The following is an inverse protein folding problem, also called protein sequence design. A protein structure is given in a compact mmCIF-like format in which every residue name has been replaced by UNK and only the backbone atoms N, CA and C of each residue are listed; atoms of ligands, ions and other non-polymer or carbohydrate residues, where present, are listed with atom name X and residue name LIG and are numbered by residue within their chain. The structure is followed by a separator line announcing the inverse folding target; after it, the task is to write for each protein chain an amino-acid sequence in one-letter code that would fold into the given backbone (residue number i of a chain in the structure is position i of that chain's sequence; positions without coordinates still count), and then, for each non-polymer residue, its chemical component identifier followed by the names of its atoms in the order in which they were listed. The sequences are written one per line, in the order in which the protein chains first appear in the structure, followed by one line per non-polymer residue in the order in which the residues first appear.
data_IF_895753769181
#
_entry.id   IF_895753769181
#
_cell.length_a   1.000
_cell.length_b   1.000
_cell.length_c   1.000
_cell.angle_alpha   90.00
_cell.angle_beta   90.00
_cell.angle_gamma   90.00
#
_symmetry.space_group_name_H-M   'P 1'
#
loop_
_entity.id
_entity.type
_entity.pdbx_description
1 polymer ?
#
# COMPACT_ATOMS: atom_id res chain seq x y z
N UNK A 1 -2.58 -34.26 5.60
CA UNK A 1 -2.82 -34.05 3.96
C UNK A 1 -2.69 -32.74 3.68
N UNK A 2 -2.28 -32.80 2.67
CA UNK A 2 -1.50 -31.32 1.74
C UNK A 2 -2.98 -30.32 2.12
N UNK A 3 -3.86 -30.92 1.48
CA UNK A 3 -4.89 -29.72 1.01
C UNK A 3 -5.26 -29.28 2.52
N UNK A 4 -5.26 -30.01 4.10
CA UNK A 4 -5.46 -29.49 5.24
C UNK A 4 -4.41 -28.46 4.93
N UNK A 5 -3.23 -28.61 4.81
CA UNK A 5 -2.01 -27.83 5.51
C UNK A 5 -2.31 -26.63 4.47
N UNK A 6 -2.94 -26.58 3.51
CA UNK A 6 -2.58 -25.45 2.53
C UNK A 6 -3.75 -24.48 2.90
N UNK A 7 -5.09 -24.75 3.23
CA UNK A 7 -5.83 -24.22 4.23
C UNK A 7 -5.23 -23.91 5.38
N UNK A 8 -4.91 -24.26 6.13
CA UNK A 8 -4.26 -23.68 7.56
C UNK A 8 -3.61 -22.96 7.20
N UNK A 9 -2.29 -22.58 6.27
CA UNK A 9 -1.23 -21.84 5.73
C UNK A 9 -2.55 -20.60 5.22
N UNK A 10 -3.49 -20.42 5.04
CA UNK A 10 -4.24 -19.21 4.79
C UNK A 10 -5.08 -19.21 3.27
N UNK A 11 -4.85 -20.16 2.76
CA UNK A 11 -5.18 -20.78 0.71
C UNK A 11 -6.52 -20.73 0.67
N UNK A 12 -7.14 -19.87 -0.29
CA UNK A 12 -8.63 -19.04 0.08
C UNK A 12 -9.62 -20.38 -0.74
N UNK A 13 -8.75 -21.11 -2.10
CA UNK A 13 -9.67 -21.84 -3.10
C UNK A 13 -9.30 -23.49 -2.96
N UNK A 14 -8.68 -23.78 -2.08
CA UNK A 14 -8.22 -24.70 -1.76
C UNK A 14 -9.74 -26.31 -1.96
N UNK A 15 -9.73 -26.89 -2.89
CA UNK A 15 -10.93 -27.34 -3.14
C UNK A 15 -10.05 -29.31 -2.80
N UNK A 16 -10.75 -29.41 -2.27
CA UNK A 16 -10.72 -31.27 -1.89
C UNK A 16 -10.38 -32.49 -2.25
N UNK A 17 -11.05 -32.13 -4.00
CA UNK A 17 -11.74 -33.03 -5.00
C UNK A 17 -10.77 -32.46 -6.12
N UNK A 18 -10.23 -31.59 -6.26
CA UNK A 18 -9.90 -31.08 -7.35
C UNK A 18 -8.52 -30.28 -7.68
N UNK A 19 -7.48 -30.10 -8.17
CA UNK A 19 -6.14 -29.49 -7.84
C UNK A 19 -6.41 -28.16 -8.59
N UNK A 20 -7.47 -26.99 -8.07
CA UNK A 20 -7.25 -25.66 -8.50
C UNK A 20 -6.58 -25.21 -7.22
N UNK A 21 -5.90 -23.56 -7.47
CA UNK A 21 -5.35 -22.88 -7.31
C UNK A 21 -5.24 -21.54 -7.77
N UNK A 22 -5.25 -20.34 -7.18
CA UNK A 22 -5.07 -19.22 -7.40
C UNK A 22 -3.22 -18.31 -7.31
N UNK A 23 -3.15 -17.39 -8.01
CA UNK A 23 -2.02 -16.49 -8.17
C UNK A 23 -2.00 -16.62 -6.56
N UNK A 24 -2.48 -15.74 -5.42
CA UNK A 24 -2.40 -15.35 -4.12
C UNK A 24 -2.39 -16.74 -3.27
N UNK A 25 -3.05 -17.82 -3.45
CA UNK A 25 -2.61 -19.24 -2.35
C UNK A 25 -0.80 -19.56 -2.63
N UNK A 26 -0.65 -19.36 -3.94
CA UNK A 26 0.68 -19.65 -4.59
C UNK A 26 1.58 -19.36 -4.12
N UNK A 27 1.27 -17.25 -3.45
CA UNK A 27 2.22 -16.53 -3.40
C UNK A 27 2.47 -16.75 -1.77
N UNK A 28 1.31 -16.93 -1.32
CA UNK A 28 1.14 -17.43 0.35
C UNK A 28 1.97 -18.70 0.59
N UNK A 29 2.23 -19.89 -0.22
CA UNK A 29 2.91 -20.95 -0.01
C UNK A 29 4.41 -20.75 -0.21
N UNK A 30 4.64 -20.01 -1.57
CA UNK A 30 6.06 -19.42 -1.72
C UNK A 30 6.43 -18.67 -0.38
N UNK A 31 5.81 -18.00 0.33
CA UNK A 31 6.23 -17.47 1.66
C UNK A 31 6.08 -17.96 2.72
N UNK A 32 5.23 -19.11 3.05
CA UNK A 32 5.22 -20.22 3.72
C UNK A 32 7.12 -21.34 3.80
N UNK A 33 7.18 -21.16 2.54
CA UNK A 33 7.85 -22.13 2.53
C UNK A 33 9.61 -21.09 2.75
N UNK A 34 9.59 -20.41 2.27
CA UNK A 34 10.79 -18.82 3.04
C UNK A 34 11.01 -18.97 4.60
N UNK A 35 9.58 -18.94 5.03
CA UNK A 35 9.62 -19.41 6.17
C UNK A 35 9.87 -20.71 7.13
N UNK A 36 9.85 -21.59 6.43
CA UNK A 36 10.23 -23.04 6.54
C UNK A 36 11.59 -22.80 6.39
N UNK A 37 12.38 -22.55 5.68
CA UNK A 37 13.63 -22.79 5.39
C UNK A 37 14.52 -22.20 6.69
N UNK A 38 13.89 -21.08 7.05
CA UNK A 38 14.58 -20.44 8.53
C UNK A 38 14.45 -21.40 9.39
N UNK A 39 13.31 -21.93 9.96
CA UNK A 39 12.98 -22.95 10.77
C UNK A 39 14.02 -24.34 11.01
N UNK A 40 13.69 -24.96 9.05
CA UNK A 40 14.00 -26.03 8.89
C UNK A 40 14.79 -25.96 7.61
N UNK A 41 16.55 -25.59 8.02
CA UNK A 41 17.40 -24.75 6.47
C UNK A 41 17.61 -26.06 6.32
N UNK A 42 18.09 -26.97 6.26
CA UNK A 42 18.43 -28.26 5.68
C UNK A 42 17.42 -28.82 4.46
N UNK A 43 16.61 -28.66 5.04
CA UNK A 43 15.10 -29.19 4.01
C UNK A 43 14.54 -28.35 3.55
N UNK A 44 14.46 -27.29 3.43
CA UNK A 44 13.89 -26.07 3.24
C UNK A 44 14.94 -25.65 1.99
N UNK A 45 16.09 -25.47 2.75
CA UNK A 45 16.92 -25.16 1.49
C UNK A 45 17.20 -26.40 0.35
N UNK A 46 16.90 -27.92 0.39
CA UNK A 46 17.00 -28.74 -0.38
C UNK A 46 16.02 -28.68 -1.67
N UNK A 47 14.96 -27.97 -0.80
CA UNK A 47 13.82 -27.80 -1.97
C UNK A 47 13.49 -26.42 -2.41
N UNK A 48 14.76 -25.38 -2.27
CA UNK A 48 14.63 -24.56 -3.03
C UNK A 48 15.43 -24.68 -4.00
N UNK A 49 16.92 -25.67 -3.69
CA UNK A 49 17.52 -25.94 -4.60
C UNK A 49 17.12 -26.80 -5.56
N UNK A 50 15.99 -27.26 -5.41
CA UNK A 50 15.44 -28.15 -6.78
C UNK A 50 14.32 -27.10 -7.44
N UNK A 51 13.83 -26.10 -6.74
CA UNK A 51 13.21 -25.04 -7.48
C UNK A 51 14.10 -24.03 -8.28
N UNK A 52 15.17 -24.06 -7.79
CA UNK A 52 16.74 -22.78 -8.84
C UNK A 52 17.16 -23.93 -9.64
N UNK A 53 16.84 -25.13 -9.97
CA UNK A 53 17.84 -26.04 -10.70
C UNK A 53 16.53 -27.12 -11.77
N UNK A 54 15.57 -26.00 -12.08
CA UNK A 54 14.76 -26.80 -12.78
C UNK A 54 14.99 -26.51 -14.24
N UNK A 55 14.32 -27.65 -15.03
CA UNK A 55 15.11 -27.62 -16.55
C UNK A 55 14.11 -26.37 -17.17
N UNK A 56 12.90 -26.21 -16.80
CA UNK A 56 11.58 -25.21 -17.25
C UNK A 56 12.22 -23.94 -17.23
N UNK A 57 13.22 -22.80 -17.86
CA UNK A 57 13.51 -21.87 -17.19
C UNK A 57 12.67 -20.47 -18.39
N UNK A 58 11.53 -20.92 -19.18
CA UNK A 58 11.05 -20.46 -20.40
C UNK A 58 9.79 -19.25 -19.78
N UNK A 59 9.43 -19.05 -18.57
CA UNK A 59 8.33 -18.00 -18.08
C UNK A 59 9.27 -16.87 -17.54
N UNK A 60 9.14 -16.86 -16.12
CA UNK A 60 9.80 -16.05 -14.96
C UNK A 60 11.25 -15.53 -15.33
N UNK A 61 12.05 -16.95 -15.77
CA UNK A 61 13.47 -16.30 -15.78
C UNK A 61 13.78 -15.16 -17.01
N UNK A 62 13.60 -15.41 -18.54
CA UNK A 62 14.36 -15.46 -19.84
C UNK A 62 14.91 -13.84 -19.89
N UNK A 63 13.70 -12.76 -19.04
CA UNK A 63 14.17 -11.67 -19.63
C UNK A 63 14.58 -10.34 -18.46
N UNK A 64 14.80 -11.30 -16.88
CA UNK A 64 15.64 -10.88 -16.55
C UNK A 64 16.69 -10.54 -16.52
N UNK A 65 17.68 -9.66 -15.59
CA UNK A 65 19.22 -9.36 -15.34
C UNK A 65 19.80 -10.65 -15.78
N UNK A 66 20.80 -11.04 -16.75
CA UNK A 66 21.90 -12.35 -16.35
C UNK A 66 22.19 -12.41 -14.99
N UNK A 67 22.17 -13.64 -14.19
CA UNK A 67 22.17 -14.24 -13.16
C UNK A 67 21.77 -13.59 -12.11
N UNK A 68 20.09 -13.47 -12.64
CA UNK A 68 19.15 -12.90 -11.73
C UNK A 68 18.98 -14.82 -11.50
N UNK A 69 18.87 -15.27 -9.82
CA UNK A 69 18.80 -16.26 -9.18
C UNK A 69 16.78 -16.32 -9.20
N UNK A 70 16.06 -17.60 -9.86
CA UNK A 70 15.08 -17.69 -9.23
C UNK A 70 14.73 -19.08 -9.30
N UNK A 71 13.94 -19.05 -8.07
CA UNK A 71 13.79 -21.00 -7.24
C UNK A 71 12.46 -20.60 -7.75
N UNK A 72 11.92 -21.79 -9.11
CA UNK A 72 10.21 -21.22 -9.17
C UNK A 72 9.57 -22.54 -9.73
N UNK A 73 8.18 -22.89 -9.84
CA UNK A 73 7.67 -23.95 -10.56
C UNK A 73 6.61 -23.29 -11.64
N UNK A 74 7.05 -24.42 -12.85
CA UNK A 74 5.95 -24.06 -13.98
C UNK A 74 4.17 -25.08 -13.78
N UNK A 75 3.10 -24.55 -14.18
CA UNK A 75 2.28 -25.75 -14.82
C UNK A 75 1.86 -25.04 -16.13
N UNK A 76 1.18 -26.78 -16.84
CA UNK A 76 0.88 -26.52 -17.87
C UNK A 76 -0.70 -27.04 -18.04
N UNK A 77 -1.41 -26.40 -18.47
CA UNK A 77 -2.97 -27.08 -18.76
C UNK A 77 -3.33 -26.96 -20.13
N UNK A 78 -2.63 -27.28 -21.34
CA UNK A 78 -2.57 -27.18 -22.70
C UNK A 78 -4.34 -27.24 -22.88
N UNK A 79 -5.04 -28.16 -22.90
CA UNK A 79 -6.69 -28.55 -23.15
C UNK A 79 -7.62 -27.10 -22.79
N UNK A 80 -6.99 -26.31 -21.35
CA UNK A 80 -7.50 -24.94 -21.07
C UNK A 80 -6.74 -23.92 -21.84
N UNK A 81 -5.66 -23.81 -22.37
CA UNK A 81 -4.76 -22.62 -22.68
C UNK A 81 -4.08 -22.21 -21.46
N UNK A 82 -4.00 -22.99 -20.52
CA UNK A 82 -3.38 -22.48 -19.32
C UNK A 82 -2.10 -22.85 -19.03
N UNK A 83 -1.19 -21.61 -18.92
CA UNK A 83 0.11 -21.62 -18.56
C UNK A 83 0.60 -20.95 -17.60
N UNK A 84 1.42 -21.54 -16.32
CA UNK A 84 1.61 -20.49 -15.43
C UNK A 84 3.28 -20.89 -14.82
N UNK A 85 3.66 -19.69 -14.29
CA UNK A 85 4.74 -19.94 -13.28
C UNK A 85 4.75 -18.99 -11.83
N UNK A 86 5.19 -19.80 -11.24
CA UNK A 86 5.38 -19.04 -9.66
C UNK A 86 6.39 -19.33 -9.18
N UNK A 87 7.15 -18.05 -8.21
CA UNK A 87 8.55 -18.19 -8.24
C UNK A 87 8.79 -16.87 -7.07
N UNK A 88 10.49 -17.41 -6.18
CA UNK A 88 11.07 -16.61 -5.28
C UNK A 88 12.36 -15.75 -6.42
N UNK A 89 12.36 -14.24 -6.61
CA UNK A 89 13.66 -13.64 -7.27
C UNK A 89 13.79 -13.04 -6.60
N UNK A 90 15.03 -13.47 -6.32
CA UNK A 90 16.35 -13.39 -5.47
C UNK A 90 16.57 -11.64 -6.48
N UNK A 91 15.84 -10.99 -6.46
CA UNK A 91 16.61 -9.23 -6.77
C UNK A 91 17.86 -9.18 -5.81
N UNK A 92 18.81 -8.12 -6.24
CA UNK A 92 19.99 -7.61 -5.35
C UNK A 92 19.65 -6.77 -4.09
N UNK A 93 18.79 -6.16 -4.34
CA UNK A 93 17.95 -5.40 -3.44
C UNK A 93 16.91 -5.29 -2.45
N UNK A 94 15.96 -6.04 -3.11
CA UNK A 94 14.31 -6.73 -3.01
C UNK A 94 14.07 -7.11 -3.69
N UNK A 95 13.91 -8.64 -3.07
CA UNK A 95 14.06 -9.86 -3.54
C UNK A 95 12.45 -9.91 -3.39
N UNK A 96 11.76 -10.82 -4.58
CA UNK A 96 10.20 -11.11 -4.29
C UNK A 96 9.74 -12.22 -4.60
N UNK A 97 8.20 -12.35 -4.57
CA UNK A 97 7.77 -13.27 -4.90
C UNK A 97 6.31 -13.49 -5.82
N UNK A 98 6.83 -13.50 -6.84
CA UNK A 98 5.40 -13.55 -8.23
C UNK A 98 5.16 -14.64 -8.53
N UNK A 99 3.78 -14.59 -8.81
CA UNK A 99 2.81 -15.45 -9.39
C UNK A 99 1.91 -15.39 -10.55
N UNK A 100 2.38 -16.15 -11.70
CA UNK A 100 1.80 -15.98 -13.18
C UNK A 100 0.94 -16.71 -13.81
N UNK A 101 -0.67 -16.46 -13.66
CA UNK A 101 -1.41 -17.16 -14.05
C UNK A 101 -2.13 -16.96 -15.53
N UNK A 102 -2.18 -17.62 -16.38
CA UNK A 102 -3.09 -17.41 -17.96
C UNK A 102 -4.16 -18.42 -17.79
N UNK A 103 -4.90 -18.25 -18.22
CA UNK A 103 -6.13 -19.25 -18.99
C UNK A 103 -6.35 -19.05 -20.25
N UNK A 104 -7.32 -19.63 -21.31
CA UNK A 104 -8.14 -19.34 -21.95
C UNK A 104 -6.43 -18.69 -23.23
N UNK A 105 -5.47 -19.15 -22.97
CA UNK A 105 -4.55 -18.32 -24.32
C UNK A 105 -4.57 -19.33 -24.97
N UNK A 106 -4.13 -18.37 -26.57
CA UNK A 106 -4.09 -19.18 -27.53
C UNK A 106 -3.35 -19.57 -28.08
N UNK A 107 -1.98 -19.92 -27.40
CA UNK A 107 -1.14 -20.69 -27.55
C UNK A 107 -0.06 -20.52 -26.32
N UNK A 108 0.88 -21.54 -25.83
CA UNK A 108 1.85 -21.42 -25.04
C UNK A 108 3.57 -20.09 -25.55
N UNK A 109 3.40 -20.22 -26.52
CA UNK A 109 4.15 -19.32 -27.19
C UNK A 109 3.56 -17.92 -26.70
N UNK A 110 2.46 -17.61 -27.35
CA UNK A 110 1.36 -15.90 -26.30
C UNK A 110 1.96 -15.79 -25.13
N UNK A 111 1.47 -17.24 -24.14
CA UNK A 111 1.18 -16.90 -23.30
C UNK A 111 2.87 -16.86 -22.38
N UNK A 112 3.75 -17.40 -22.93
CA UNK A 112 5.16 -17.09 -22.59
C UNK A 112 5.74 -16.19 -22.38
N UNK A 113 5.02 -15.55 -23.50
CA UNK A 113 5.95 -13.69 -24.18
C UNK A 113 5.15 -12.96 -23.10
N UNK A 114 4.11 -13.02 -22.60
CA UNK A 114 3.36 -12.41 -21.83
C UNK A 114 3.43 -11.94 -20.51
N UNK A 115 4.07 -13.35 -20.06
CA UNK A 115 4.75 -13.69 -18.89
C UNK A 115 6.03 -13.27 -18.51
N UNK A 116 6.63 -13.50 -19.37
CA UNK A 116 8.16 -13.03 -18.92
C UNK A 116 8.30 -11.65 -19.26
N UNK A 117 7.37 -10.40 -20.26
CA UNK A 117 7.13 -8.71 -20.19
C UNK A 117 6.53 -8.91 -18.64
N UNK A 118 5.73 -9.53 -17.96
CA UNK A 118 4.92 -9.37 -16.74
C UNK A 118 6.08 -9.17 -15.81
N UNK A 119 7.09 -10.48 -15.87
CA UNK A 119 8.31 -10.78 -14.94
C UNK A 119 9.17 -9.84 -15.02
N UNK A 120 10.02 -9.16 -16.02
CA UNK A 120 10.49 -7.87 -16.43
C UNK A 120 10.00 -6.91 -16.08
N UNK A 121 8.65 -6.44 -15.98
CA UNK A 121 7.75 -5.07 -15.50
C UNK A 121 7.93 -5.08 -14.11
N UNK A 122 8.10 -6.23 -13.19
CA UNK A 122 7.85 -6.42 -11.65
C UNK A 122 9.25 -6.34 -11.55
N UNK A 123 9.97 -6.68 -12.43
CA UNK A 123 11.85 -6.61 -11.61
C UNK A 123 12.04 -5.17 -11.97
N UNK A 124 11.64 -4.36 -12.88
CA UNK A 124 11.62 -3.48 -12.77
C UNK A 124 11.86 -2.27 -12.15
N UNK A 125 10.20 -2.28 -11.57
CA UNK A 125 9.49 -2.02 -10.37
C UNK A 125 10.35 -2.17 -9.11
N UNK A 126 10.60 -3.03 -8.86
CA UNK A 126 11.77 -3.75 -7.61
C UNK A 126 13.08 -2.63 -7.80
N UNK A 127 13.44 -3.07 -9.21
CA UNK A 127 14.78 -1.68 -9.22
C UNK A 127 14.63 -0.50 -9.20
N UNK A 128 13.10 0.44 -8.95
CA UNK A 128 12.84 1.70 -9.07
C UNK A 128 12.74 2.09 -7.76
N UNK A 129 12.27 1.61 -6.66
CA UNK A 129 12.64 1.25 -5.17
C UNK A 129 13.81 2.24 -4.77
N UNK A 130 13.88 3.00 -3.80
CA UNK A 130 14.87 3.77 -3.16
C UNK A 130 14.37 3.88 -2.16
N UNK A 131 15.03 2.99 -0.93
CA UNK A 131 15.31 3.42 0.64
C UNK A 131 15.64 4.39 0.87
N UNK A 132 14.56 5.16 1.72
CA UNK A 132 14.91 6.08 2.47
C UNK A 132 15.49 6.48 4.18
N UNK A 133 16.18 6.83 5.07
CA UNK A 133 16.03 6.88 6.30
C UNK A 133 15.56 7.59 6.45
N UNK A 134 14.70 7.29 7.78
CA UNK A 134 13.53 8.70 8.22
C UNK A 134 14.28 8.85 9.40
N UNK A 135 13.98 10.17 9.66
CA UNK A 135 14.54 11.21 10.77
C UNK A 135 13.44 11.65 11.31
N UNK A 136 13.22 11.70 12.70
CA UNK A 136 11.61 12.61 12.76
C UNK A 136 11.95 13.42 14.29
N UNK A 137 12.29 14.61 14.13
CA UNK A 137 12.04 16.12 15.14
C UNK A 137 13.90 15.74 15.02
N UNK A 138 14.72 15.36 14.11
CA UNK A 138 16.52 15.45 14.00
C UNK A 138 16.75 13.94 14.16
N UNK A 139 15.95 13.22 14.59
CA UNK A 139 16.82 11.85 15.22
C UNK A 139 16.25 11.07 14.29
N UNK A 140 17.54 10.19 13.62
CA UNK A 140 16.95 8.77 12.64
C UNK A 140 16.17 7.94 13.46
N UNK A 141 15.10 7.47 12.99
CA UNK A 141 13.93 6.21 13.51
C UNK A 141 14.55 5.68 12.92
N UNK A 142 14.61 4.40 13.60
CA UNK A 142 14.79 2.91 12.98
C UNK A 142 13.82 2.25 12.93
N UNK A 143 13.08 1.56 11.83
CA UNK A 143 11.99 0.87 11.36
C UNK A 143 12.13 -0.37 10.98
N UNK A 144 11.33 -1.09 10.98
CA UNK A 144 11.41 -2.64 10.40
C UNK A 144 11.21 -2.73 8.58
N UNK A 145 10.62 -1.58 8.24
CA UNK A 145 10.75 -0.99 6.85
C UNK A 145 10.94 0.15 6.64
N UNK A 146 12.06 1.00 6.34
CA UNK A 146 12.26 2.26 5.77
C UNK A 146 11.15 3.05 4.79
N UNK A 147 11.18 4.43 4.75
CA UNK A 147 10.19 4.94 4.09
C UNK A 147 11.35 4.77 2.42
N UNK A 148 9.63 4.45 1.70
CA UNK A 148 10.29 4.04 0.06
C UNK A 148 9.83 5.59 -0.96
N UNK A 149 11.08 5.35 -1.79
CA UNK A 149 10.31 6.59 -3.05
C UNK A 149 10.29 5.84 -3.80
N UNK A 150 8.72 5.24 -4.82
CA UNK A 150 8.30 4.71 -5.44
C UNK A 150 7.67 5.40 -6.58
N UNK A 151 8.05 5.38 -7.82
CA UNK A 151 7.18 6.06 -8.93
C UNK A 151 6.88 7.60 -8.52
N UNK A 152 8.39 8.16 -8.16
CA UNK A 152 8.02 9.56 -7.68
C UNK A 152 7.37 9.97 -6.81
N UNK A 153 6.90 9.28 -5.83
CA UNK A 153 5.82 8.33 -4.36
C UNK A 153 7.00 8.32 -3.72
N UNK A 154 7.02 9.57 -2.19
CA UNK A 154 7.34 8.81 -1.33
C UNK A 154 6.50 7.84 -0.04
N UNK A 155 6.61 6.71 0.30
CA UNK A 155 6.03 6.25 1.25
C UNK A 155 6.88 5.68 2.75
N UNK A 156 5.70 6.14 3.29
CA UNK A 156 6.45 6.26 4.80
C UNK A 156 5.11 5.32 5.94
N UNK A 157 6.33 4.66 6.35
CA UNK A 157 5.62 3.41 7.65
C UNK A 157 4.99 4.19 8.65
N UNK A 158 3.31 4.10 8.77
CA UNK A 158 2.71 4.60 9.42
C UNK A 158 2.61 4.64 11.00
N UNK A 159 2.46 2.57 10.78
CA UNK A 159 2.95 2.87 12.12
C UNK A 159 3.91 3.07 13.32
N UNK A 160 5.25 2.83 12.69
CA UNK A 160 6.70 3.38 13.83
C UNK A 160 6.61 4.96 14.20
N UNK A 161 6.07 5.67 12.73
CA UNK A 161 5.78 6.95 12.74
C UNK A 161 4.98 7.53 13.82
N UNK A 162 3.81 7.18 14.02
CA UNK A 162 2.61 7.44 14.88
C UNK A 162 2.88 6.76 16.38
N UNK A 163 3.77 6.09 16.41
CA UNK A 163 4.41 5.57 18.15
C UNK A 163 5.60 6.80 18.64
N UNK A 164 6.45 7.13 17.11
CA UNK A 164 7.47 7.77 17.42
C UNK A 164 6.65 9.42 18.07
N UNK A 165 5.80 9.95 17.09
CA UNK A 165 5.34 11.30 17.21
C UNK A 165 4.17 11.49 18.72
N UNK A 166 4.03 10.41 19.06
CA UNK A 166 2.99 10.20 20.02
C UNK A 166 3.95 10.52 21.20
N UNK A 167 4.49 9.44 21.37
CA UNK A 167 6.01 9.57 22.71
C UNK A 167 6.76 10.81 22.75
N UNK A 168 6.71 11.47 21.84
CA UNK A 168 7.19 13.27 21.70
C UNK A 168 6.42 13.74 22.64
N UNK A 169 5.07 13.78 22.38
CA UNK A 169 4.09 14.49 23.10
C UNK A 169 4.03 14.17 24.47
N UNK A 170 4.06 12.42 25.17
CA UNK A 170 4.21 12.57 26.34
C UNK A 170 5.18 13.04 27.19
N UNK A 171 6.67 12.44 26.20
CA UNK A 171 7.71 13.08 26.55
C UNK A 171 7.84 14.92 26.91
N UNK A 172 7.20 15.28 26.28
CA UNK A 172 6.71 17.25 26.48
C UNK A 172 5.90 17.56 27.29
N UNK A 173 4.64 16.59 28.00
CA UNK A 173 3.40 16.78 28.89
C UNK A 173 4.23 16.82 29.61
N UNK A 174 5.86 15.22 30.37
CA UNK A 174 6.29 15.62 31.74
C UNK A 174 7.09 17.40 32.09
N UNK A 175 6.99 18.36 31.07
CA UNK A 175 7.47 19.44 31.18
C UNK A 175 6.39 20.21 31.79
N UNK A 176 4.62 19.92 31.48
CA UNK A 176 3.56 20.60 31.47
C UNK A 176 2.71 19.96 31.95
N UNK A 177 1.90 20.42 33.11
CA UNK A 177 1.23 19.16 33.88
C UNK A 177 -0.06 18.96 32.91
N UNK A 178 -0.53 17.87 32.74
CA UNK A 178 -2.21 16.91 32.33
C UNK A 178 -2.92 17.86 31.30
N UNK A 179 -3.52 16.93 30.53
CA UNK A 179 -4.75 16.48 30.57
C UNK A 179 -4.76 15.50 29.36
N UNK A 180 -5.87 14.81 28.81
CA UNK A 180 -6.36 13.69 28.06
C UNK A 180 -8.13 14.09 27.94
N UNK A 181 -8.36 14.37 26.83
CA UNK A 181 -8.78 12.97 26.10
C UNK A 181 -8.97 13.46 24.26
N UNK A 182 -9.16 12.76 23.75
CA UNK A 182 -9.89 12.38 22.17
C UNK A 182 -8.41 12.39 21.75
N UNK A 183 -8.83 10.75 20.93
CA UNK A 183 -8.12 10.03 20.12
C UNK A 183 -9.00 9.65 18.62
N UNK A 184 -8.60 10.80 18.36
CA UNK A 184 -9.68 10.31 16.88
C UNK A 184 -9.15 8.98 16.40
N UNK A 185 -9.77 7.87 15.64
CA UNK A 185 -9.76 6.69 15.62
C UNK A 185 -9.53 7.16 13.77
N UNK A 186 -8.36 6.26 13.54
CA UNK A 186 -7.95 6.55 12.04
C UNK A 186 -8.32 4.96 11.53
N UNK A 187 -9.19 4.64 10.52
CA UNK A 187 -9.37 3.27 10.08
C UNK A 187 -8.99 3.33 8.38
N UNK A 188 -8.20 2.21 7.85
CA UNK A 188 -7.53 2.07 6.61
C UNK A 188 -8.77 0.84 6.43
N UNK A 189 -9.14 0.47 4.90
CA UNK A 189 -9.91 -0.04 4.42
C UNK A 189 -9.03 -0.60 3.58
N UNK A 190 -8.85 -1.77 3.09
CA UNK A 190 -7.65 -2.77 2.38
C UNK A 190 -7.51 -2.40 1.03
N UNK A 191 -8.73 -2.59 0.50
CA UNK A 191 -9.21 -2.22 -0.63
C UNK A 191 -9.83 -0.94 -1.39
N UNK A 192 -9.59 0.12 -0.70
CA UNK A 192 -10.09 1.21 -1.31
C UNK A 192 -9.22 2.54 -1.07
N UNK A 193 -9.05 3.23 -2.08
CA UNK A 193 -8.30 4.41 -1.78
C UNK A 193 -9.33 5.24 -1.11
N UNK A 194 -9.90 5.06 -0.12
CA UNK A 194 -10.62 5.84 0.95
C UNK A 194 -10.30 5.69 2.72
N UNK A 195 -9.53 6.84 3.08
CA UNK A 195 -9.19 6.92 4.54
C UNK A 195 -10.34 7.53 5.30
N UNK A 196 -10.47 6.97 6.06
CA UNK A 196 -11.61 7.53 6.82
C UNK A 196 -10.68 7.83 8.19
N UNK A 197 -10.62 9.18 8.01
CA UNK A 197 -10.33 10.18 9.41
C UNK A 197 -11.41 10.99 9.96
N UNK A 198 -11.64 10.39 11.45
CA UNK A 198 -12.87 11.40 12.14
C UNK A 198 -13.98 10.95 11.57
N UNK A 199 -14.49 9.68 10.79
CA UNK A 199 -15.47 9.43 10.30
C UNK A 199 -15.91 10.62 8.79
N UNK A 200 -14.93 10.89 7.97
CA UNK A 200 -15.38 11.84 7.17
C UNK A 200 -14.34 10.76 5.65
N UNK A 201 -14.55 10.40 5.35
CA UNK A 201 -14.19 10.00 3.67
C UNK A 201 -12.97 11.19 3.07
N UNK A 202 -11.41 11.07 3.11
CA UNK A 202 -10.65 11.48 2.13
C UNK A 202 -10.34 10.47 1.52
N UNK A 203 -10.79 10.95 0.27
CA UNK A 203 -9.96 11.04 -1.33
C UNK A 203 -8.69 11.75 -1.79
N UNK A 204 -7.78 10.54 -2.01
CA UNK A 204 -6.56 11.39 -2.65
C UNK A 204 -6.19 10.22 -4.41
N UNK A 205 -5.45 11.08 -4.78
CA UNK A 205 -4.60 10.15 -6.07
C UNK A 205 -4.05 9.66 -5.78
N UNK A 206 -3.19 9.44 -4.79
CA UNK A 206 -2.31 8.11 -4.23
C UNK A 206 -2.87 7.64 -2.90
N UNK A 207 -3.14 6.46 -2.95
CA UNK A 207 -3.67 6.02 -2.06
C UNK A 207 -2.51 4.88 -1.04
N UNK A 208 -2.59 4.67 0.00
CA UNK A 208 -2.15 3.92 1.45
C UNK A 208 -1.69 2.78 0.75
N UNK A 209 -0.54 1.44 0.61
CA UNK A 209 -0.29 0.54 0.68
C UNK A 209 0.59 -0.56 1.96
N UNK A 210 0.16 -1.42 1.42
CA UNK A 210 0.72 -2.28 1.83
C UNK A 210 2.24 -2.97 1.52
N UNK A 211 3.55 -2.74 2.08
CA UNK A 211 4.49 -2.76 1.55
C UNK A 211 5.22 -4.25 2.58
N UNK A 212 5.07 -5.52 2.16
CA UNK A 212 5.59 -6.40 3.23
C UNK A 212 5.11 -6.57 4.64
N UNK A 213 3.63 -6.49 4.63
CA UNK A 213 2.93 -6.39 5.83
C UNK A 213 2.71 -4.78 6.71
N UNK A 214 3.55 -4.04 6.35
CA UNK A 214 3.04 -2.94 6.68
C UNK A 214 2.55 -1.43 5.94
N UNK A 215 1.56 -1.07 6.70
CA UNK A 215 0.95 0.36 6.22
C UNK A 215 2.01 1.73 5.78
N UNK A 216 2.11 1.73 4.51
CA UNK A 216 2.71 2.77 3.73
C UNK A 216 1.94 3.95 3.47
N UNK A 217 2.12 4.94 3.85
CA UNK A 217 1.15 6.04 3.65
C UNK A 217 2.20 7.24 2.80
N UNK A 218 1.41 7.86 1.93
CA UNK A 218 2.08 9.33 1.30
C UNK A 218 2.51 9.95 1.94
N UNK A 219 3.21 10.65 1.83
CA UNK A 219 3.84 11.83 2.62
C UNK A 219 3.11 13.09 2.42
N UNK A 220 2.41 13.27 1.74
CA UNK A 220 0.95 14.09 1.58
C UNK A 220 0.09 14.03 2.56
N UNK A 221 -0.52 12.40 3.06
CA UNK A 221 -1.19 11.63 4.32
C UNK A 221 -0.52 12.01 5.53
N UNK A 222 0.69 12.05 5.34
CA UNK A 222 1.33 12.13 6.63
C UNK A 222 1.06 13.64 7.16
N UNK A 223 1.24 14.66 6.11
CA UNK A 223 0.72 16.22 6.75
C UNK A 223 -0.24 15.95 6.85
N UNK A 224 -1.35 15.58 6.64
CA UNK A 224 -2.97 15.77 6.57
C UNK A 224 -2.86 14.87 8.47
N UNK A 225 -2.49 13.68 8.40
CA UNK A 225 -3.14 12.95 9.50
C UNK A 225 -2.24 13.71 11.23
N UNK A 226 -0.95 14.32 10.73
CA UNK A 226 0.09 14.58 11.62
C UNK A 226 -0.02 16.41 11.43
N UNK A 227 0.03 17.23 12.91
CA UNK A 227 0.38 18.58 12.87
C UNK A 227 2.22 18.21 12.30
N UNK A 228 2.94 18.05 11.13
CA UNK A 228 4.05 17.89 10.75
C UNK A 228 4.84 18.57 9.88
N UNK A 229 5.58 19.01 9.53
CA UNK A 229 5.97 19.14 8.23
C UNK A 229 7.06 18.05 7.55
N UNK A 230 6.79 17.53 6.46
CA UNK A 230 7.77 16.77 5.33
C UNK A 230 8.38 17.14 4.58
N UNK A 231 9.79 16.91 4.90
CA UNK A 231 10.97 16.90 3.60
C UNK A 231 11.64 15.59 3.06
N UNK A 232 11.86 16.06 2.23
CA UNK A 232 12.35 14.41 1.10
C UNK A 232 13.82 15.31 0.99
N UNK A 233 14.53 14.59 1.20
CA UNK A 233 15.98 14.69 0.52
C UNK A 233 16.72 13.88 -0.47
N UNK A 234 16.51 13.43 -1.61
CA UNK A 234 16.70 12.67 -2.36
C UNK A 234 18.42 12.31 -2.59
N UNK A 235 19.00 13.42 -2.82
CA UNK A 235 20.10 13.65 -2.77
C UNK A 235 21.07 12.62 -1.23
N UNK A 236 20.72 12.77 0.02
CA UNK A 236 20.84 12.09 0.97
C UNK A 236 20.21 10.92 1.39
N UNK A 237 19.00 10.35 0.31
CA UNK A 237 18.03 9.59 0.33
C UNK A 237 17.63 9.34 2.36
N UNK A 238 16.85 10.59 2.48
CA UNK A 238 16.34 11.15 4.11
C UNK A 238 15.03 11.76 3.66
N UNK A 239 14.15 11.35 4.58
CA UNK A 239 12.82 12.30 4.71
C UNK A 239 12.61 12.38 6.07
N UNK A 240 12.92 14.00 6.01
CA UNK A 240 12.56 14.55 7.26
C UNK A 240 11.35 14.85 7.78
N UNK A 241 10.34 14.55 9.04
CA UNK A 241 9.71 15.03 9.40
C UNK A 241 10.00 15.52 11.09
N UNK A 242 8.97 16.64 10.98
CA UNK A 242 9.32 17.95 11.97
C UNK A 242 7.82 18.32 12.76
N UNK A 243 7.99 18.81 13.47
CA UNK A 243 6.51 19.18 14.75
C UNK A 243 6.33 20.28 13.81
N UNK A 244 5.14 20.97 13.71
CA UNK A 244 4.89 22.04 13.58
C UNK A 244 4.56 22.74 14.79
N UNK A 245 5.21 24.05 14.81
CA UNK A 245 4.76 24.71 16.29
C UNK A 245 3.21 25.14 17.09
N UNK A 246 2.93 24.48 18.06
CA UNK A 246 1.42 25.02 17.94
C UNK A 246 1.29 26.04 17.65
N UNK A 247 0.54 26.86 16.84
CA UNK A 247 -0.20 28.23 17.01
C UNK A 247 -0.53 28.24 18.18
N UNK A 248 -0.14 29.64 18.87
CA UNK A 248 -0.43 30.13 20.08
C UNK A 248 -1.65 30.74 19.61
N UNK A 249 -3.02 30.27 20.73
CA UNK A 249 -4.16 30.81 20.06
C UNK A 249 -4.21 32.26 20.80
N UNK A 250 -4.33 32.98 19.62
CA UNK A 250 -4.58 34.40 19.95
C UNK A 250 -5.61 34.76 21.05
N UNK A 251 -5.68 35.24 22.06
CA UNK A 251 -6.64 35.83 23.39
C UNK A 251 -7.94 36.39 22.32
N UNK A 252 -8.69 35.68 22.70
CA UNK A 252 -9.91 36.86 21.83
C UNK A 252 -9.95 38.01 22.45
N UNK A 253 -9.46 39.52 21.91
CA UNK A 253 -9.67 40.60 22.34
C UNK A 253 -11.15 41.12 22.95
N UNK A 254 -10.98 41.62 23.72
CA UNK A 254 -12.16 42.01 23.97
C UNK A 254 -13.29 43.04 23.67
N UNK A 255 -13.73 42.56 22.69
CA UNK A 255 -14.91 43.74 21.70
C UNK A 255 -15.83 44.43 22.82
N UNK A 256 -15.48 45.62 23.20
CA UNK A 256 -16.85 46.34 23.35
C UNK A 256 -18.19 45.99 23.23
N UNK A 257 -19.54 45.96 23.72
CA UNK A 257 -20.26 45.91 23.17
C UNK A 257 -20.98 46.69 23.01
N UNK A 258 -21.51 47.38 21.46
CA UNK A 258 -21.96 48.09 20.91
C UNK A 258 -23.17 47.80 20.28
N UNK A 259 -24.61 48.59 20.22
CA UNK A 259 -25.55 48.06 19.88
C UNK A 259 -25.99 48.41 18.57
N UNK A 260 -26.75 46.84 18.06
CA UNK A 260 -27.50 46.46 16.74
C UNK A 260 -28.35 47.38 16.89
N UNK A 261 -27.79 47.89 15.51
CA UNK A 261 -28.07 48.69 14.49
C UNK A 261 -28.71 48.34 13.11
N UNK A 262 -30.11 47.72 12.41
CA UNK A 262 -30.22 47.10 11.08
C UNK A 262 -29.52 47.22 9.56
N UNK A 263 -28.93 45.82 9.52
CA UNK A 263 -28.69 46.05 8.17
C UNK A 263 -29.11 45.09 7.20
N UNK A 264 -29.94 45.70 6.71
CA UNK A 264 -30.71 45.02 5.87
C UNK A 264 -30.39 44.00 4.77
N UNK A 265 -30.55 42.75 4.56
CA UNK A 265 -29.94 41.90 3.52
C UNK A 265 -30.74 42.84 2.08
N UNK A 266 -29.89 42.43 1.25
CA UNK A 266 -30.44 42.65 -0.27
C UNK A 266 -30.70 41.08 -0.74
N UNK A 267 -31.66 41.73 -1.29
CA UNK A 267 -32.12 40.37 -2.18
C UNK A 267 -31.60 39.39 -3.27
N UNK A 268 -30.03 39.52 -3.31
CA UNK A 268 -29.12 38.79 -3.57
C UNK A 268 -28.29 37.25 -3.72
N UNK A 269 -28.30 37.46 -2.31
CA UNK A 269 -28.08 36.27 -1.36
C UNK A 269 -28.69 35.56 -1.06
N UNK A 270 -30.23 35.59 -1.48
CA UNK A 270 -31.06 34.04 -1.01
C UNK A 270 -31.95 33.41 -2.28
N UNK A 271 -30.93 33.57 -3.25
CA UNK A 271 -31.43 32.98 -4.73
C UNK A 271 -29.91 32.03 -5.11
N UNK A 272 -29.23 32.32 -4.12
CA UNK A 272 -27.66 30.77 -4.64
C UNK A 272 -28.10 29.78 -3.52
N UNK A 273 -29.00 29.68 -2.58
CA UNK A 273 -28.62 28.53 -1.79
C UNK A 273 -29.86 27.92 -2.05
N UNK A 274 -31.32 28.11 -3.01
CA UNK A 274 -31.98 26.91 -3.18
C UNK A 274 -31.80 26.53 -4.65
N UNK A 275 -31.41 26.91 -6.01
CA UNK A 275 -31.08 26.55 -6.91
C UNK A 275 -29.96 25.67 -7.38
N UNK A 276 -29.51 25.53 -6.48
CA UNK A 276 -28.12 24.14 -6.66
C UNK A 276 -28.89 22.80 -6.41
N UNK A 277 -29.69 22.48 -5.37
CA UNK A 277 -29.85 20.78 -4.81
C UNK A 277 -31.06 20.69 -6.24
N UNK A 278 -31.75 21.63 -7.35
CA UNK A 278 -32.52 21.53 -7.95
C UNK A 278 -32.19 21.29 -9.24
N UNK A 279 -31.34 21.89 -10.06
CA UNK A 279 -30.60 21.46 -11.01
C UNK A 279 -29.61 19.84 -10.72
N UNK A 280 -28.92 19.72 -9.61
CA UNK A 280 -28.89 18.21 -9.44
C UNK A 280 -29.78 16.95 -9.70
N UNK A 281 -31.32 16.90 -8.93
CA UNK A 281 -32.01 15.98 -9.05
C UNK A 281 -32.35 16.14 -10.59
N UNK A 282 -32.34 17.58 -11.80
CA UNK A 282 -33.27 17.57 -12.87
C UNK A 282 -32.16 16.36 -13.93
N UNK A 283 -30.82 16.33 -13.90
CA UNK A 283 -29.59 16.01 -14.44
C UNK A 283 -29.50 14.14 -14.01
N UNK A 284 -29.55 14.01 -13.20
CA UNK A 284 -29.60 12.85 -12.53
C UNK A 284 -31.52 11.64 -13.22
N UNK A 285 -32.01 12.62 -13.72
CA UNK A 285 -33.39 11.77 -14.40
C UNK A 285 -33.04 11.95 -15.92
N UNK A 286 -32.64 12.64 -16.59
CA UNK A 286 -32.09 12.33 -18.04
C UNK A 286 -31.32 11.53 -18.61
N UNK A 287 -30.46 11.37 -17.44
CA UNK A 287 -29.31 10.31 -17.76
C UNK A 287 -30.11 8.63 -17.65
N UNK A 288 -31.52 8.58 -17.33
CA UNK A 288 -31.79 7.02 -16.82
C UNK A 288 -32.89 7.49 -18.49
N UNK A 289 -32.81 7.39 -19.41
CA UNK A 289 -34.10 7.32 -20.24
C UNK A 289 -33.89 7.01 -21.49
N UNK A 290 -31.93 6.80 -22.21
CA UNK A 290 -31.63 6.73 -23.40
C UNK A 290 -30.64 5.35 -23.03
N UNK A 291 -31.35 4.17 -22.85
CA UNK A 291 -31.05 3.15 -23.71
C UNK A 291 -31.88 1.83 -23.41
N UNK A 292 -32.73 1.26 -24.50
CA UNK A 292 -33.25 0.32 -24.84
C UNK A 292 -32.36 -0.55 -24.67
#
# INVERSE_FOLDING_TARGET
NVKKMMAELGGQIVDYSKNTTCPRDMAIYLKALLQFNEEHPDQGALLLHYLKNTVFNDRIPPLLPEGTEVAHKIGNWPAQGSYHDVGIVYHPSHPYIISLFSKDAPSSDYAYKVLQQISRLVYDAQSAITEMELVVNGEPLDTEIPPVLANGTVYIPLQPLNTSLIKATDADKEKSGTHHPDQEETVFYKDQTIMLLSNAAHYRDLPPEYIAGHLMVPQEMVTDLFPVSVTIDTAANKVYITDKPKEEQEQPTEQQEVAAGPFALSEYQLILLIAIPVLICCLIMIQRSKTS
#
